data_IF_622983212274
#
_entry.id   IF_622983212274
#
_cell.length_a   1.000
_cell.length_b   1.000
_cell.length_c   1.000
_cell.angle_alpha   90.00
_cell.angle_beta   90.00
_cell.angle_gamma   90.00
#
_symmetry.space_group_name_H-M   'P 1'
#
loop_
_entity.id
_entity.type
_entity.pdbx_description
1 polymer ?
#
# COMPACT_ATOMS: atom_id res chain seq x y z
N UNK A 1 46.19 -4.55 -11.20
CA UNK A 1 45.56 -3.91 -10.59
C UNK A 1 44.86 -4.36 -9.06
N UNK A 2 45.32 -4.11 -8.14
CA UNK A 2 44.59 -4.87 -6.78
C UNK A 2 43.07 -4.49 -6.67
N UNK A 3 42.16 -5.38 -6.35
CA UNK A 3 40.65 -5.65 -6.10
C UNK A 3 40.14 -5.19 -4.97
N UNK A 4 39.78 -4.03 -4.39
CA UNK A 4 38.88 -3.41 -3.48
C UNK A 4 38.68 -4.79 -2.20
N UNK A 5 39.51 -5.20 -1.43
CA UNK A 5 38.87 -6.18 -0.83
C UNK A 5 36.90 -6.13 0.00
N UNK A 6 36.12 -6.97 -0.55
CA UNK A 6 34.68 -6.90 0.04
C UNK A 6 34.81 -6.27 1.42
N UNK A 7 33.71 -5.27 1.85
CA UNK A 7 33.07 -4.92 2.82
C UNK A 7 33.41 -6.23 3.94
N UNK A 8 33.08 -7.10 4.10
CA UNK A 8 32.53 -8.05 4.51
C UNK A 8 33.91 -8.62 5.26
N UNK A 9 35.01 -8.54 4.32
CA UNK A 9 36.38 -9.11 5.07
C UNK A 9 37.15 -7.63 5.80
N UNK A 10 36.58 -6.68 5.87
CA UNK A 10 37.30 -5.18 6.27
C UNK A 10 36.67 -5.38 7.90
N UNK A 11 37.78 -5.75 8.73
CA UNK A 11 37.80 -5.12 10.17
C UNK A 11 37.09 -3.27 10.36
N UNK A 12 37.05 -2.89 9.23
CA UNK A 12 36.21 -2.17 9.94
C UNK A 12 34.99 -2.09 9.37
N UNK A 13 33.76 -1.88 10.02
CA UNK A 13 32.56 -2.03 9.22
C UNK A 13 31.49 -0.62 9.63
N UNK A 14 31.60 0.31 8.46
CA UNK A 14 30.46 0.96 8.12
C UNK A 14 29.79 0.69 8.01
N UNK A 15 28.65 -0.47 8.76
CA UNK A 15 27.43 -0.76 7.95
C UNK A 15 26.31 0.07 8.97
N UNK A 16 25.09 0.61 8.43
CA UNK A 16 24.36 1.11 9.78
C UNK A 16 23.87 0.25 10.52
N UNK A 17 23.47 0.91 11.95
CA UNK A 17 23.32 0.44 13.16
C UNK A 17 22.20 -0.08 12.89
N UNK A 18 21.68 -1.81 13.19
CA UNK A 18 20.53 -2.15 13.85
C UNK A 18 19.84 -2.16 15.19
N UNK A 19 18.68 -2.16 15.51
CA UNK A 19 18.33 -2.21 16.51
C UNK A 19 18.90 -3.41 17.49
N UNK A 20 19.45 -3.97 17.29
CA UNK A 20 20.52 -5.57 17.83
C UNK A 20 22.23 -4.98 18.34
N UNK A 21 22.81 -4.09 17.49
CA UNK A 21 24.28 -3.41 18.22
C UNK A 21 24.55 -2.79 18.73
N UNK A 22 23.53 -2.11 19.29
CA UNK A 22 23.49 -0.56 20.16
C UNK A 22 23.39 -0.94 21.63
N UNK A 23 23.88 0.09 22.10
CA UNK A 23 23.61 -0.09 24.22
C UNK A 23 21.68 0.55 24.35
N UNK A 24 21.46 0.25 25.81
CA UNK A 24 20.47 -0.05 26.32
C UNK A 24 19.05 1.42 25.87
N UNK A 25 20.17 2.08 25.41
CA UNK A 25 19.18 3.81 25.15
C UNK A 25 19.24 3.93 23.71
N UNK A 26 20.06 3.19 22.70
CA UNK A 26 19.65 3.47 21.17
C UNK A 26 17.94 2.50 20.95
N UNK A 27 17.17 3.62 20.67
CA UNK A 27 15.80 3.20 19.84
C UNK A 27 15.81 3.04 18.63
N UNK A 28 15.81 2.14 17.53
CA UNK A 28 15.49 1.96 16.28
C UNK A 28 14.38 1.19 16.05
N UNK A 29 13.03 2.52 15.19
CA UNK A 29 12.35 1.99 14.43
C UNK A 29 12.30 1.14 13.39
N UNK A 30 11.50 0.47 13.48
CA UNK A 30 10.90 -0.47 11.88
C UNK A 30 9.74 -0.37 11.48
N UNK A 31 9.85 0.82 10.97
CA UNK A 31 8.50 1.86 10.11
C UNK A 31 7.18 1.40 10.53
N UNK A 32 7.00 0.56 11.74
CA UNK A 32 5.48 0.22 12.53
C UNK A 32 4.92 1.42 12.54
N UNK A 33 3.60 2.02 12.18
CA UNK A 33 2.86 3.40 12.07
C UNK A 33 2.64 3.56 13.56
N UNK A 34 2.84 4.88 13.99
CA UNK A 34 1.85 5.68 15.31
C UNK A 34 0.60 5.26 15.51
N UNK A 35 0.16 3.99 16.45
CA UNK A 35 -1.34 4.18 16.71
C UNK A 35 -1.47 4.69 17.67
N UNK A 36 -0.86 4.74 18.68
CA UNK A 36 -0.75 5.88 20.02
C UNK A 36 -1.84 6.68 19.95
N UNK A 37 -2.71 6.69 20.58
CA UNK A 37 -3.25 7.92 20.84
C UNK A 37 -2.64 9.21 21.41
N UNK A 38 -2.97 10.71 21.02
CA UNK A 38 -1.77 11.79 21.61
C UNK A 38 -2.79 12.28 22.22
N UNK A 39 -2.53 12.47 23.78
CA UNK A 39 -3.17 13.12 24.38
C UNK A 39 -2.27 14.65 24.38
N UNK A 40 -2.98 16.07 24.02
CA UNK A 40 -2.82 16.72 23.42
C UNK A 40 -2.76 17.29 25.36
N UNK A 41 -1.42 17.57 25.88
CA UNK A 41 -1.57 18.08 27.03
C UNK A 41 -1.16 20.09 26.95
N UNK A 42 -2.14 20.23 28.06
CA UNK A 42 -2.39 21.29 27.71
C UNK A 42 -1.46 22.35 26.97
N UNK A 43 -1.65 23.44 26.36
CA UNK A 43 -0.65 24.05 25.25
C UNK A 43 -0.57 25.49 26.76
N UNK A 44 -1.42 25.73 27.89
CA UNK A 44 -1.51 26.21 28.99
C UNK A 44 -1.24 25.94 29.87
N UNK A 45 -0.59 26.56 30.93
CA UNK A 45 -0.71 26.35 32.57
C UNK A 45 -2.08 26.47 33.69
N UNK A 46 -2.61 26.20 34.40
CA UNK A 46 -4.09 26.12 35.08
C UNK A 46 -4.14 27.10 35.12
N UNK A 47 -3.58 28.69 34.86
CA UNK A 47 -4.08 29.88 34.67
C UNK A 47 -4.57 30.22 33.08
N UNK A 48 -4.28 29.56 32.30
CA UNK A 48 -4.54 29.66 30.83
C UNK A 48 -3.21 30.10 29.61
N UNK A 49 -1.94 30.15 30.54
CA UNK A 49 -0.41 30.84 30.21
C UNK A 49 -0.22 29.93 28.97
N UNK A 50 0.05 29.98 27.88
CA UNK A 50 0.34 29.22 26.75
C UNK A 50 2.22 28.70 27.25
N UNK A 51 2.44 27.57 27.05
CA UNK A 51 3.61 27.42 27.41
C UNK A 51 4.62 27.35 26.01
N UNK A 52 5.77 27.93 26.12
CA UNK A 52 7.15 28.30 25.48
C UNK A 52 8.24 27.39 25.78
N UNK A 53 9.52 26.90 24.82
CA UNK A 53 10.23 26.32 25.20
C UNK A 53 11.42 27.52 25.34
N UNK A 54 12.85 26.81 25.85
CA UNK A 54 14.08 27.83 26.53
C UNK A 54 14.31 29.04 24.62
N UNK A 55 13.83 28.89 23.73
CA UNK A 55 14.19 29.58 22.33
C UNK A 55 12.67 30.47 21.74
N UNK A 56 12.04 30.42 23.25
CA UNK A 56 10.72 31.17 22.88
C UNK A 56 9.73 30.92 21.63
N UNK A 57 9.94 29.00 21.42
CA UNK A 57 8.93 28.39 20.77
C UNK A 57 7.40 27.94 21.24
N UNK A 58 6.52 27.77 20.88
CA UNK A 58 5.26 27.49 21.52
C UNK A 58 5.21 25.67 21.79
N UNK A 59 5.31 25.30 23.30
CA UNK A 59 5.86 23.73 23.11
C UNK A 59 4.13 23.20 23.21
N UNK A 60 4.31 21.80 21.73
CA UNK A 60 3.09 21.67 21.55
C UNK A 60 3.59 19.87 22.30
N UNK A 61 3.32 20.03 23.34
CA UNK A 61 3.90 18.45 23.82
C UNK A 61 2.44 17.37 23.91
N UNK A 62 2.81 16.43 22.79
CA UNK A 62 1.93 15.45 22.46
C UNK A 62 2.50 14.11 23.55
N UNK A 63 1.49 13.79 24.67
CA UNK A 63 2.00 13.16 25.36
C UNK A 63 1.63 11.54 24.53
N UNK A 64 2.20 10.71 24.68
CA UNK A 64 1.95 9.44 23.96
C UNK A 64 1.33 8.46 25.33
N UNK A 65 0.14 8.35 25.00
CA UNK A 65 -1.13 8.04 25.60
C UNK A 65 -0.72 5.97 25.43
N UNK A 66 -1.22 5.29 26.69
CA UNK A 66 -1.35 3.69 26.79
C UNK A 66 -2.34 3.75 25.47
N UNK A 67 -3.27 4.18 25.35
CA UNK A 67 -4.50 4.10 24.63
C UNK A 67 -4.08 4.01 23.13
N UNK A 68 -4.94 2.76 22.20
CA UNK A 68 -4.67 3.16 20.85
C UNK A 68 -5.92 3.78 20.18
N UNK A 69 -5.37 4.74 19.15
CA UNK A 69 -6.35 5.09 18.00
C UNK A 69 -6.44 4.60 17.30
N UNK A 70 -7.77 3.86 17.52
CA UNK A 70 -8.65 3.07 16.09
C UNK A 70 -8.36 3.48 14.90
N UNK A 71 -9.04 5.23 14.88
CA UNK A 71 -8.60 5.77 13.47
C UNK A 71 -7.49 5.74 12.56
N UNK A 72 -6.10 4.86 13.71
CA UNK A 72 -5.41 4.99 12.73
C UNK A 72 -4.39 3.86 12.63
N UNK A 73 -5.08 2.74 12.62
CA UNK A 73 -5.15 1.26 12.87
C UNK A 73 -5.54 0.97 11.15
N UNK A 74 -4.62 0.49 10.65
CA UNK A 74 -4.64 0.10 9.12
C UNK A 74 -5.23 -1.17 9.30
N UNK A 75 -6.68 -1.16 8.39
CA UNK A 75 -7.97 -2.19 8.22
C UNK A 75 -7.81 -2.93 6.97
N UNK A 76 -7.54 -3.70 6.80
CA UNK A 76 -7.27 -4.40 5.39
C UNK A 76 -9.04 -5.24 5.35
N UNK A 77 -9.48 -4.76 4.12
CA UNK A 77 -11.04 -4.76 3.69
C UNK A 77 -11.04 -6.04 3.11
N UNK A 78 -11.25 -7.35 3.46
CA UNK A 78 -12.07 -8.43 2.34
C UNK A 78 -13.53 -7.97 1.74
N UNK A 79 -13.70 -8.08 0.46
CA UNK A 79 -14.92 -8.30 0.13
C UNK A 79 -15.48 -9.32 0.34
N UNK A 80 -17.19 -8.88 0.77
CA UNK A 80 -17.83 -10.60 0.82
C UNK A 80 -17.39 -11.62 -0.63
N UNK A 81 -18.02 -12.63 0.36
CA UNK A 81 -17.95 -14.03 -0.97
C UNK A 81 -16.67 -14.11 -1.64
N UNK A 82 -15.40 -13.48 -1.30
CA UNK A 82 -14.06 -13.40 -1.93
C UNK A 82 -13.88 -15.04 -1.03
N UNK A 83 -14.03 -15.59 0.06
CA UNK A 83 -13.84 -17.31 0.31
C UNK A 83 -14.96 -18.29 0.04
N UNK A 84 -15.52 -17.74 -0.46
CA UNK A 84 -17.05 -18.47 -1.00
C UNK A 84 -17.22 -18.40 -3.36
N UNK A 85 -15.84 -17.62 -3.38
CA UNK A 85 -15.55 -18.80 -4.61
C UNK A 85 -15.21 -19.72 -5.01
N UNK A 86 -15.95 -20.96 -5.16
CA UNK A 86 -15.77 -22.56 -5.19
C UNK A 86 -15.36 -22.18 -6.35
N UNK A 87 -14.90 -24.11 -6.39
CA UNK A 87 -13.85 -24.41 -7.38
C UNK A 87 -14.77 -25.21 -8.55
N UNK A 88 -15.50 -24.07 -9.40
CA UNK A 88 -16.51 -24.68 -10.13
C UNK A 88 -16.20 -23.97 -11.36
N UNK A 89 -16.40 -24.70 -12.69
CA UNK A 89 -15.84 -24.80 -14.10
C UNK A 89 -16.31 -23.74 -14.98
N UNK A 90 -17.05 -23.12 -14.19
CA UNK A 90 -17.50 -21.69 -14.76
C UNK A 90 -17.40 -20.78 -14.84
N UNK A 91 -17.71 -19.35 -15.79
CA UNK A 91 -16.66 -18.42 -16.22
C UNK A 91 -16.86 -17.40 -14.85
N UNK A 92 -17.58 -17.33 -13.70
CA UNK A 92 -17.74 -16.78 -12.95
C UNK A 92 -17.15 -16.90 -11.24
N UNK A 93 -15.54 -17.38 -11.54
CA UNK A 93 -14.57 -18.01 -10.89
C UNK A 93 -13.51 -17.02 -11.04
N UNK A 94 -12.83 -16.11 -10.30
CA UNK A 94 -11.32 -15.26 -10.36
C UNK A 94 -10.54 -16.26 -9.46
N UNK A 95 -9.52 -16.77 -10.16
CA UNK A 95 -8.67 -17.47 -10.12
C UNK A 95 -7.30 -16.85 -10.13
N UNK A 96 -5.97 -16.65 -9.34
CA UNK A 96 -4.80 -16.00 -9.76
C UNK A 96 -3.97 -16.49 -10.41
N UNK A 97 -4.29 -17.86 -10.93
CA UNK A 97 -3.56 -18.51 -12.32
C UNK A 97 -4.89 -18.68 -13.48
N UNK A 98 -4.46 -19.02 -14.90
CA UNK A 98 -5.45 -19.34 -15.69
C UNK A 98 -4.35 -20.35 -16.50
N UNK A 99 -5.25 -21.49 -16.93
CA UNK A 99 -4.99 -22.58 -17.37
C UNK A 99 -4.55 -22.44 -19.06
N UNK A 100 -3.91 -22.44 -19.94
CA UNK A 100 -3.51 -22.13 -20.82
C UNK A 100 -3.09 -23.53 -22.01
N UNK A 101 -4.20 -23.85 -22.60
CA UNK A 101 -4.15 -25.14 -23.45
C UNK A 101 -4.92 -25.77 -24.31
N UNK A 102 -5.03 -26.88 -24.24
CA UNK A 102 -6.24 -27.73 -25.43
C UNK A 102 -7.64 -26.99 -24.53
N UNK A 103 -8.99 -26.64 -25.31
CA UNK A 103 -10.26 -26.79 -24.84
C UNK A 103 -10.87 -27.49 -24.06
N UNK A 104 -10.16 -29.09 -24.69
CA UNK A 104 -11.04 -30.45 -24.54
C UNK A 104 -10.29 -30.55 -22.82
N UNK A 105 -9.47 -30.25 -22.50
CA UNK A 105 -9.08 -29.96 -20.96
C UNK A 105 -9.04 -29.00 -20.10
N UNK A 106 -10.21 -28.37 -20.34
CA UNK A 106 -10.64 -27.26 -20.03
C UNK A 106 -9.35 -25.67 -20.11
N UNK A 107 -8.39 -25.98 -21.20
CA UNK A 107 -7.91 -24.55 -21.29
C UNK A 107 -8.17 -23.26 -22.20
N UNK A 108 -7.61 -22.05 -22.06
CA UNK A 108 -8.41 -20.69 -22.47
C UNK A 108 -7.13 -20.93 -23.68
N UNK A 109 -7.54 -20.14 -24.69
CA UNK A 109 -6.80 -20.07 -25.72
C UNK A 109 -6.04 -18.75 -25.35
N UNK A 110 -4.83 -18.49 -25.36
CA UNK A 110 -3.87 -17.00 -25.17
C UNK A 110 -4.89 -16.16 -25.84
N UNK A 111 -4.93 -15.17 -24.92
CA UNK A 111 -5.42 -13.92 -25.13
C UNK A 111 -4.68 -13.48 -26.07
N UNK A 112 -5.15 -12.92 -27.08
CA UNK A 112 -5.07 -11.57 -28.04
C UNK A 112 -4.59 -10.62 -27.22
N UNK A 113 -3.27 -9.10 -27.77
CA UNK A 113 -2.89 -8.82 -26.93
C UNK A 113 -3.80 -7.69 -26.73
N UNK A 114 -4.39 -7.15 -25.64
CA UNK A 114 -5.39 -5.87 -25.40
C UNK A 114 -7.23 -6.86 -25.33
N UNK A 115 -7.81 -5.91 -24.97
CA UNK A 115 -9.31 -6.36 -24.40
C UNK A 115 -10.00 -6.30 -26.40
N UNK A 116 -10.36 -7.58 -26.12
CA UNK A 116 -11.50 -7.90 -27.64
C UNK A 116 -11.82 -7.04 -27.72
N UNK A 117 -12.15 -6.12 -29.07
CA UNK A 117 -13.10 -5.18 -29.60
C UNK A 117 -13.17 -4.45 -28.98
N UNK A 118 -12.03 -4.29 -28.35
CA UNK A 118 -12.02 -2.51 -27.25
C UNK A 118 -11.29 -1.20 -28.35
N UNK A 119 -11.69 -0.02 -28.39
CA UNK A 119 -11.04 0.74 -28.76
C UNK A 119 -9.53 1.02 -28.74
N UNK A 120 -8.94 1.02 -30.10
CA UNK A 120 -7.39 0.54 -29.27
C UNK A 120 -6.89 2.27 -28.51
N UNK A 121 -6.32 1.90 -27.89
CA UNK A 121 -5.57 2.53 -27.02
C UNK A 121 -4.70 3.52 -27.97
N UNK A 122 -4.79 4.81 -28.01
CA UNK A 122 -4.72 6.13 -28.28
C UNK A 122 -2.95 6.14 -28.00
N UNK A 123 -2.03 6.86 -28.47
CA UNK A 123 -0.86 7.22 -27.96
C UNK A 123 -1.12 8.04 -26.66
N UNK A 124 -2.14 9.05 -26.45
CA UNK A 124 -2.37 9.72 -25.67
C UNK A 124 -2.51 8.93 -23.76
N UNK A 125 -2.43 7.53 -24.14
CA UNK A 125 -3.43 6.92 -23.09
C UNK A 125 -4.48 6.63 -22.35
N UNK A 126 -4.58 7.09 -20.89
CA UNK A 126 -6.08 6.68 -20.79
C UNK A 126 -6.32 8.38 -20.56
N UNK A 127 -6.99 8.74 -21.30
CA UNK A 127 -7.22 10.02 -21.20
C UNK A 127 -8.37 9.89 -20.98
N UNK A 128 -9.63 11.02 -20.76
CA UNK A 128 -10.90 11.30 -20.77
C UNK A 128 -11.90 10.97 -21.99
N UNK A 129 -10.99 10.94 -22.60
CA UNK A 129 -11.70 10.83 -24.02
C UNK A 129 -11.70 9.45 -24.58
N UNK A 130 -10.65 8.16 -24.28
CA UNK A 130 -10.28 7.50 -24.65
C UNK A 130 -11.36 6.68 -23.74
N UNK A 131 -11.65 7.01 -22.27
CA UNK A 131 -13.22 6.89 -21.50
C UNK A 131 -14.64 6.57 -21.95
N UNK A 132 -14.58 8.12 -22.29
CA UNK A 132 -15.68 8.19 -23.12
C UNK A 132 -16.45 7.38 -24.21
N UNK A 133 -15.00 7.32 -24.86
CA UNK A 133 -15.70 5.94 -26.03
C UNK A 133 -16.01 4.85 -25.67
N UNK A 134 -15.30 4.32 -24.34
CA UNK A 134 -15.44 3.19 -23.93
C UNK A 134 -16.87 3.28 -23.19
N UNK A 135 -17.53 4.22 -22.32
CA UNK A 135 -18.65 4.43 -21.95
C UNK A 135 -19.59 4.19 -22.82
N UNK A 136 -19.10 5.10 -23.83
CA UNK A 136 -20.59 5.20 -24.72
C UNK A 136 -20.99 3.78 -25.55
N UNK A 137 -19.64 2.90 -25.96
CA UNK A 137 -19.95 1.77 -26.40
C UNK A 137 -20.69 0.56 -25.46
N UNK A 138 -20.17 1.16 -23.85
CA UNK A 138 -20.96 0.38 -23.28
C UNK A 138 -22.36 0.22 -23.01
N UNK A 139 -23.41 1.60 -23.23
CA UNK A 139 -24.24 2.03 -23.43
C UNK A 139 -24.62 1.86 -24.68
N UNK A 140 -24.23 1.74 -25.88
CA UNK A 140 -24.82 1.11 -27.05
C UNK A 140 -24.75 -0.28 -26.85
N UNK A 141 -23.94 -0.74 -26.17
CA UNK A 141 -24.22 -2.32 -26.46
C UNK A 141 -25.24 -2.93 -25.46
N UNK A 142 -25.37 -2.44 -24.21
CA UNK A 142 -26.79 -2.37 -23.66
C UNK A 142 -28.23 -2.32 -24.29
N UNK A 143 -28.19 -1.49 -24.98
CA UNK A 143 -29.44 -0.90 -25.98
C UNK A 143 -29.61 -2.20 -26.77
N UNK A 144 -28.73 -2.89 -27.35
CA UNK A 144 -29.35 -4.24 -28.67
C UNK A 144 -29.58 -5.44 -28.00
N UNK A 145 -29.52 -5.70 -26.65
CA UNK A 145 -30.07 -6.95 -25.92
C UNK A 145 -31.59 -6.73 -25.59
#
# INVERSE_FOLDING_TARGET
MLRPSAPLLSKASRMPLNSKKANKDFYKGTRTGNILRRKRIALADSRGNQHFDELGRPRTWNLRTHRIDESRIPSFVVPPGLADTKVSATADELRPYVYIGAPTDGGNQRPEPGVPDAPKMSSGGMDGEYYSRLVDRMLLSKSRS
#
